data_IF_646901795691
#
_entry.id   IF_646901795691
#
_cell.length_a   1.000
_cell.length_b   1.000
_cell.length_c   1.000
_cell.angle_alpha   90.00
_cell.angle_beta   90.00
_cell.angle_gamma   90.00
#
_symmetry.space_group_name_H-M   'P 1'
#
loop_
_entity.id
_entity.type
_entity.pdbx_description
1 polymer ?
#
# COMPACT_ATOMS: atom_id res chain seq x y z
N UNK A 1 -22.72 -14.13 -3.57
CA UNK A 1 -21.44 -12.76 -3.00
C UNK A 1 -21.55 -12.93 -1.55
N UNK A 2 -20.75 -13.15 -0.59
CA UNK A 2 -20.93 -13.06 0.83
C UNK A 2 -21.45 -12.73 1.59
N UNK A 3 -22.25 -13.08 2.82
CA UNK A 3 -23.02 -12.25 3.74
C UNK A 3 -22.62 -10.67 4.12
N UNK A 4 -21.38 -10.68 3.90
CA UNK A 4 -20.11 -9.23 4.22
C UNK A 4 -20.79 -8.76 3.53
N UNK A 5 -21.22 -8.83 2.08
CA UNK A 5 -21.19 -7.55 0.90
C UNK A 5 -22.30 -6.75 0.67
N UNK A 6 -23.15 -7.25 2.21
CA UNK A 6 -23.73 -5.83 2.02
C UNK A 6 -23.76 -4.68 3.01
N UNK A 7 -22.54 -4.57 3.95
CA UNK A 7 -21.47 -3.62 4.60
C UNK A 7 -20.95 -3.01 3.85
N UNK A 8 -20.52 -3.05 2.39
CA UNK A 8 -20.08 -2.08 1.49
C UNK A 8 -21.62 -0.91 0.45
N UNK A 9 -20.70 -0.84 -0.35
CA UNK A 9 -21.83 -0.05 -1.35
C UNK A 9 -21.37 -0.38 -3.07
N UNK A 10 -20.53 -1.49 -2.47
CA UNK A 10 -20.42 -2.13 -3.90
C UNK A 10 -21.25 -2.26 -4.92
N UNK A 11 -20.90 -2.21 -6.38
CA UNK A 11 -21.84 -2.50 -7.32
C UNK A 11 -22.13 -3.99 -6.97
N UNK A 12 -23.66 -4.56 -6.87
CA UNK A 12 -23.85 -6.10 -6.69
C UNK A 12 -24.03 -6.79 -8.09
N UNK A 13 -24.13 -5.77 -9.46
CA UNK A 13 -23.65 -6.63 -10.84
C UNK A 13 -22.29 -6.49 -11.54
N UNK A 14 -21.47 -5.94 -10.12
CA UNK A 14 -19.96 -6.25 -10.67
C UNK A 14 -19.05 -7.50 -9.84
N UNK A 15 -18.53 -8.41 -10.21
CA UNK A 15 -17.80 -9.22 -9.65
C UNK A 15 -16.63 -8.24 -8.99
N UNK A 16 -16.49 -7.23 -8.04
CA UNK A 16 -15.45 -6.50 -7.51
C UNK A 16 -14.20 -7.88 -7.06
N UNK A 17 -12.67 -8.05 -7.77
CA UNK A 17 -12.19 -8.54 -7.15
C UNK A 17 -10.76 -7.91 -7.40
N UNK A 18 -10.73 -6.75 -7.02
CA UNK A 18 -10.02 -5.27 -7.28
C UNK A 18 -9.41 -4.50 -5.97
N UNK A 19 -9.67 -5.06 -4.92
CA UNK A 19 -9.64 -4.59 -3.81
C UNK A 19 -8.59 -3.72 -3.39
N UNK A 20 -7.34 -4.39 -3.50
CA UNK A 20 -5.74 -4.06 -3.85
C UNK A 20 -5.45 -2.71 -4.38
N UNK A 21 -6.44 -2.32 -5.23
CA UNK A 21 -6.50 -1.10 -6.38
C UNK A 21 -6.55 0.28 -4.99
N UNK A 22 -8.01 0.19 -4.62
CA UNK A 22 -7.92 1.13 -4.06
C UNK A 22 -8.93 1.14 -2.45
N UNK A 23 -9.03 0.07 -2.56
CA UNK A 23 -10.07 -0.17 -1.25
C UNK A 23 -11.86 0.01 -1.78
N UNK A 24 -12.22 -0.56 -0.90
CA UNK A 24 -13.91 -0.36 -0.50
C UNK A 24 -13.97 0.14 1.19
N UNK A 25 -14.88 1.20 1.13
CA UNK A 25 -14.74 1.34 2.58
C UNK A 25 -16.20 1.04 2.81
N UNK A 26 -16.57 0.61 4.24
CA UNK A 26 -17.63 -0.29 4.76
C UNK A 26 -19.09 1.19 5.24
N UNK A 27 -19.83 0.66 5.34
CA UNK A 27 -21.15 1.80 5.08
C UNK A 27 -21.07 2.54 6.26
N UNK A 28 -20.67 2.12 7.83
CA UNK A 28 -20.52 2.48 8.93
C UNK A 28 -19.70 3.26 8.53
N UNK A 29 -18.15 3.63 8.22
CA UNK A 29 -17.15 4.15 8.10
C UNK A 29 -18.22 5.73 7.01
N UNK A 30 -18.16 5.44 5.90
CA UNK A 30 -18.56 6.45 5.14
C UNK A 30 -19.88 7.18 6.20
N UNK A 31 -20.47 6.65 6.89
CA UNK A 31 -21.48 7.39 7.85
C UNK A 31 -20.65 8.27 8.62
N UNK A 32 -19.55 7.43 9.52
CA UNK A 32 -19.18 8.72 10.09
C UNK A 32 -18.36 9.56 9.37
N UNK A 33 -17.90 9.35 8.39
CA UNK A 33 -17.74 10.45 7.67
C UNK A 33 -18.25 11.81 6.99
N UNK A 34 -19.34 11.19 6.63
CA UNK A 34 -20.25 12.03 6.43
C UNK A 34 -20.66 12.80 7.85
N UNK A 35 -20.44 12.50 8.74
CA UNK A 35 -21.10 12.96 10.43
C UNK A 35 -19.78 13.94 10.87
N UNK A 36 -18.49 13.64 10.36
CA UNK A 36 -17.74 14.26 10.31
C UNK A 36 -17.43 15.63 9.43
N UNK A 37 -17.64 15.67 8.12
CA UNK A 37 -17.90 16.74 7.77
C UNK A 37 -19.06 17.67 7.81
N UNK A 38 -20.68 17.10 7.83
CA UNK A 38 -21.09 17.87 8.58
C UNK A 38 -21.21 18.72 9.36
N UNK A 39 -20.58 18.19 10.83
CA UNK A 39 -19.53 18.76 11.67
C UNK A 39 -18.84 20.02 11.25
N UNK A 40 -17.92 19.82 10.60
CA UNK A 40 -16.59 20.40 9.70
C UNK A 40 -17.31 21.81 9.06
N UNK A 41 -18.50 21.39 8.25
CA UNK A 41 -19.29 22.58 7.89
C UNK A 41 -20.10 23.62 8.44
N UNK A 42 -20.40 22.78 9.69
CA UNK A 42 -21.25 23.56 10.31
C UNK A 42 -20.63 24.64 11.53
N UNK A 43 -18.93 24.55 11.42
CA UNK A 43 -18.63 25.48 12.18
C UNK A 43 -17.07 25.40 11.85
N UNK A 44 -16.86 25.86 10.97
CA UNK A 44 -15.29 25.29 10.07
C UNK A 44 -14.25 25.84 10.98
N UNK A 45 -14.12 26.92 11.35
CA UNK A 45 -13.12 27.69 12.10
C UNK A 45 -12.61 26.67 13.73
N UNK A 46 -14.30 26.65 13.86
CA UNK A 46 -13.51 25.46 15.60
C UNK A 46 -13.84 24.01 15.17
N UNK A 47 -13.75 23.50 14.03
CA UNK A 47 -13.27 22.29 13.60
C UNK A 47 -11.67 22.25 13.13
N UNK A 48 -11.11 22.63 12.34
CA UNK A 48 -9.96 22.97 11.93
C UNK A 48 -8.92 23.76 12.80
N UNK A 49 -9.65 25.09 13.16
CA UNK A 49 -8.39 25.84 14.01
C UNK A 49 -8.14 25.17 15.41
N UNK A 50 -9.24 25.04 16.15
CA UNK A 50 -9.62 24.54 17.55
C UNK A 50 -9.56 23.61 18.09
N UNK A 51 -9.73 22.62 16.90
CA UNK A 51 -10.39 21.42 17.37
C UNK A 51 -9.74 19.97 16.84
N UNK A 52 -9.26 20.44 15.77
CA UNK A 52 -8.14 19.13 14.73
C UNK A 52 -7.11 18.48 15.41
N UNK A 53 -6.25 19.55 15.68
CA UNK A 53 -5.10 18.50 16.49
C UNK A 53 -5.34 17.63 17.26
N UNK A 54 -6.39 17.66 18.23
CA UNK A 54 -6.44 16.92 19.34
C UNK A 54 -7.31 15.60 18.49
N UNK A 55 -8.18 15.84 17.40
CA UNK A 55 -8.71 15.15 16.80
C UNK A 55 -7.73 13.90 16.17
N UNK A 56 -7.21 14.80 15.46
CA UNK A 56 -5.53 13.71 15.14
C UNK A 56 -4.76 13.39 15.85
N UNK A 57 -4.57 13.58 16.83
CA UNK A 57 -3.99 13.01 18.42
C UNK A 57 -4.67 11.33 18.35
N UNK A 58 -5.89 11.86 18.85
CA UNK A 58 -6.87 10.44 19.10
C UNK A 58 -6.84 9.53 17.46
N UNK A 59 -7.43 9.74 16.34
CA UNK A 59 -7.40 9.35 15.69
C UNK A 59 -5.25 8.33 15.01
N UNK A 60 -4.60 9.12 15.31
CA UNK A 60 -3.01 8.92 15.34
C UNK A 60 -3.09 7.45 16.89
N UNK A 61 -3.39 7.92 18.05
CA UNK A 61 -3.25 7.24 18.99
C UNK A 61 -4.24 5.68 18.28
N UNK A 62 -5.22 5.37 17.77
CA UNK A 62 -5.56 4.56 17.49
C UNK A 62 -4.61 3.69 16.52
N UNK A 63 -4.49 4.38 15.34
CA UNK A 63 -3.93 3.94 14.47
C UNK A 63 -2.45 3.61 14.78
N UNK A 64 -1.68 4.27 15.98
CA UNK A 64 -0.72 3.84 16.20
C UNK A 64 -0.44 2.15 17.39
N UNK A 65 -1.90 2.18 17.91
CA UNK A 65 -1.33 0.79 18.77
C UNK A 65 -2.22 -0.08 17.49
N UNK A 66 -2.41 0.01 16.95
CA UNK A 66 -3.11 -1.18 15.39
C UNK A 66 -1.74 -1.66 14.80
N UNK A 67 -0.77 -0.59 14.76
CA UNK A 67 0.33 -0.78 13.67
C UNK A 67 1.92 -1.27 14.60
N UNK A 68 1.62 -1.08 15.69
CA UNK A 68 2.54 -1.47 17.02
C UNK A 68 3.30 -0.32 16.82
N UNK A 69 2.95 1.10 16.40
CA UNK A 69 4.27 2.38 16.64
C UNK A 69 3.57 3.24 17.64
N UNK A 70 4.58 4.13 18.17
CA UNK A 70 4.33 5.23 18.54
C UNK A 70 3.53 6.11 17.87
N UNK A 71 2.55 6.69 18.76
CA UNK A 71 1.76 7.73 17.56
C UNK A 71 2.62 8.91 17.65
N UNK A 72 4.15 9.01 18.44
CA UNK A 72 4.68 10.79 17.64
C UNK A 72 5.18 10.24 17.07
N UNK A 73 5.65 9.24 16.29
CA UNK A 73 6.36 8.55 15.83
C UNK A 73 5.85 8.51 14.10
N UNK A 74 4.30 8.94 13.90
CA UNK A 74 3.04 8.74 12.71
C UNK A 74 2.98 9.93 12.22
N UNK A 75 2.59 10.40 11.36
CA UNK A 75 2.07 11.69 10.34
C UNK A 75 0.39 11.01 9.74
N UNK A 76 -0.23 11.34 9.39
CA UNK A 76 -0.79 11.31 8.17
C UNK A 76 -0.75 11.94 6.94
N UNK A 77 -0.32 11.49 6.09
CA UNK A 77 -0.68 12.02 4.62
C UNK A 77 -1.81 10.87 3.76
N UNK A 78 -1.58 11.82 2.77
CA UNK A 78 -2.86 11.77 1.71
C UNK A 78 -2.84 10.53 1.60
N UNK A 79 -1.52 9.92 1.06
CA UNK A 79 -1.34 8.11 0.66
C UNK A 79 -0.17 8.02 1.04
N UNK A 80 0.44 6.77 0.38
CA UNK A 80 2.02 6.44 0.57
C UNK A 80 2.97 7.46 -0.13
N UNK A 81 2.20 7.10 -1.96
CA UNK A 81 3.02 8.04 -2.77
C UNK A 81 3.62 9.29 -2.28
N UNK A 82 2.50 10.01 -1.25
CA UNK A 82 3.11 11.37 -0.71
C UNK A 82 3.95 11.17 0.74
N UNK A 83 3.91 9.52 1.54
CA UNK A 83 4.81 10.05 2.89
C UNK A 83 6.10 9.28 1.79
N UNK A 84 6.17 8.88 0.62
CA UNK A 84 7.31 7.86 -0.47
C UNK A 84 7.88 9.84 -0.54
N UNK A 85 7.45 10.50 -0.94
CA UNK A 85 7.73 11.90 -1.54
C UNK A 85 8.26 12.31 -0.46
N UNK A 86 7.71 12.69 1.13
CA UNK A 86 8.40 13.86 1.86
C UNK A 86 9.46 12.91 2.48
N UNK A 87 10.07 11.55 2.33
CA UNK A 87 11.43 10.58 2.90
C UNK A 87 12.20 11.13 1.81
N UNK A 88 11.69 10.73 0.81
CA UNK A 88 13.01 10.78 -0.45
C UNK A 88 13.29 12.35 -0.64
N UNK A 89 12.30 13.31 -0.79
CA UNK A 89 12.72 14.79 -0.58
C UNK A 89 13.33 15.03 0.32
N UNK A 90 13.13 14.61 1.67
CA UNK A 90 14.08 15.27 3.04
C UNK A 90 15.21 15.09 2.82
N UNK A 91 15.84 13.87 2.27
CA UNK A 91 17.26 13.35 2.24
C UNK A 91 17.88 14.14 1.64
N UNK A 92 19.16 14.02 1.38
CA UNK A 92 20.28 14.93 0.83
C UNK A 92 20.95 13.66 0.33
N UNK A 93 20.91 13.97 -1.14
CA UNK A 93 22.33 12.96 -2.04
C UNK A 93 23.38 13.94 -2.88
N UNK A 94 24.25 13.43 -2.81
CA UNK A 94 25.30 14.12 -3.36
C UNK A 94 25.99 13.24 -4.94
N UNK A 95 26.52 13.16 -6.12
CA UNK A 95 26.45 13.07 -7.36
C UNK A 95 28.07 11.24 -7.19
N UNK A 96 27.24 10.78 -7.27
CA UNK A 96 27.81 9.40 -7.11
C UNK A 96 26.97 8.14 -6.06
N UNK A 97 26.20 9.06 -5.04
CA UNK A 97 25.19 8.80 -4.54
C UNK A 97 24.30 6.96 -5.01
N UNK A 98 23.99 6.17 -4.39
CA UNK A 98 23.03 5.32 -4.92
C UNK A 98 22.14 5.39 -4.18
N UNK A 99 21.01 5.04 -4.76
CA UNK A 99 19.28 5.12 -4.44
C UNK A 99 19.09 3.29 -5.27
N UNK A 100 18.48 2.88 -3.76
CA UNK A 100 18.56 1.52 -4.29
C UNK A 100 17.29 0.89 -4.10
N UNK A 101 16.39 0.33 -5.42
CA UNK A 101 15.16 0.08 -5.30
C UNK A 101 14.95 -1.25 -5.69
N UNK A 102 13.50 -1.48 -6.14
CA UNK A 102 13.57 -2.99 -6.41
C UNK A 102 12.61 -2.52 -8.11
N UNK A 103 12.49 -3.78 -8.69
CA UNK A 103 11.79 -3.82 -10.16
C UNK A 103 10.18 -4.04 -9.68
N UNK A 104 10.38 -4.18 -9.40
CA UNK A 104 8.72 -4.38 -8.42
C UNK A 104 8.42 -2.61 -7.79
N UNK A 105 9.07 -1.94 -7.74
CA UNK A 105 8.32 -0.65 -6.87
C UNK A 105 6.87 0.14 -7.68
N UNK A 106 6.03 0.56 -7.12
CA UNK A 106 5.08 1.27 -7.41
C UNK A 106 6.18 2.08 -7.94
N UNK A 107 5.27 2.22 -9.29
CA UNK A 107 5.65 3.36 -10.36
C UNK A 107 5.94 4.79 -10.21
N UNK A 108 5.21 5.48 -9.10
CA UNK A 108 4.84 6.89 -8.73
C UNK A 108 5.94 7.41 -7.51
N UNK A 109 6.88 5.71 -7.18
CA UNK A 109 7.64 5.74 -6.08
C UNK A 109 8.31 5.84 -6.68
N UNK A 110 9.04 4.86 -7.51
CA UNK A 110 10.11 4.94 -8.96
C UNK A 110 10.31 6.41 -9.28
N UNK A 111 9.30 7.05 -10.08
CA UNK A 111 9.49 8.30 -10.19
C UNK A 111 10.00 9.61 -9.09
N UNK A 112 9.69 9.19 -7.94
CA UNK A 112 10.38 10.40 -7.01
C UNK A 112 11.88 10.09 -6.81
N UNK A 113 12.26 9.07 -6.68
CA UNK A 113 13.62 8.03 -6.99
C UNK A 113 14.00 8.45 -7.86
N UNK A 114 13.47 8.51 -9.31
CA UNK A 114 14.34 9.16 -10.42
C UNK A 114 14.15 10.90 -10.51
N UNK A 115 13.60 11.18 -9.89
CA UNK A 115 13.12 12.82 -9.91
C UNK A 115 14.73 13.29 -8.96
N UNK A 116 14.75 12.90 -7.57
CA UNK A 116 15.62 13.44 -6.79
C UNK A 116 17.10 12.59 -7.37
N UNK A 117 17.25 11.79 -7.65
CA UNK A 117 18.70 11.32 -8.64
C UNK A 117 19.01 12.27 -9.97
N UNK A 118 17.88 12.47 -10.33
CA UNK A 118 18.50 13.69 -11.59
C UNK A 118 18.67 14.93 -11.01
N UNK A 119 18.04 15.68 -9.78
CA UNK A 119 18.67 16.81 -9.21
C UNK A 119 19.41 16.70 -8.57
N UNK A 120 20.30 15.21 -8.02
CA UNK A 120 21.43 15.36 -6.80
C UNK A 120 22.59 14.78 -7.51
N UNK A 121 22.49 14.14 -8.68
CA UNK A 121 23.44 13.59 -9.52
C UNK A 121 23.56 11.96 -8.94
N UNK A 122 22.63 11.66 -7.79
CA UNK A 122 22.99 10.13 -7.94
C UNK A 122 22.14 9.19 -9.25
N UNK A 123 22.28 8.08 -8.47
CA UNK A 123 21.64 6.82 -9.38
C UNK A 123 20.74 6.19 -8.75
N UNK A 124 19.71 5.97 -9.30
CA UNK A 124 18.17 5.11 -8.95
C UNK A 124 19.63 3.61 -9.56
N UNK A 125 19.73 2.25 -8.40
CA UNK A 125 20.05 0.76 -8.59
C UNK A 125 19.27 0.15 -8.35
N UNK A 126 18.43 -0.52 -9.56
CA UNK A 126 17.26 -1.59 -9.18
C UNK A 126 17.79 -3.35 -8.89
N UNK A 127 17.13 -3.91 -7.80
CA UNK A 127 17.23 -4.88 -7.82
C UNK A 127 16.41 -5.43 -8.51
N UNK A 128 16.30 -6.61 -9.30
CA UNK A 128 15.19 -7.72 -10.23
C UNK A 128 14.64 -8.72 -9.15
N UNK A 129 13.81 -8.43 -8.66
CA UNK A 129 13.18 -9.52 -7.59
C UNK A 129 12.31 -9.93 -8.69
N UNK A 130 12.68 -11.51 -8.47
CA UNK A 130 12.02 -12.45 -9.43
C UNK A 130 10.71 -12.46 -8.76
N UNK A 131 10.03 -12.96 -10.26
CA UNK A 131 8.92 -13.52 -10.11
C UNK A 131 8.40 -14.50 -11.59
N UNK A 132 8.12 -15.94 -11.20
CA UNK A 132 7.93 -16.44 -10.46
C UNK A 132 8.76 -16.65 -9.92
N UNK A 133 8.64 -17.16 -7.90
CA UNK A 133 9.95 -17.47 -7.72
C UNK A 133 9.41 -18.79 -6.51
N UNK A 134 10.77 -19.60 -5.85
CA UNK A 134 10.47 -20.85 -5.42
C UNK A 134 10.80 -20.17 -3.86
N UNK A 135 11.44 -19.63 -3.41
CA UNK A 135 11.73 -18.87 -2.24
C UNK A 135 11.67 -17.33 -1.93
N UNK A 136 11.18 -17.16 -0.32
CA UNK A 136 11.31 -15.81 -0.07
C UNK A 136 13.73 -15.29 0.20
N UNK A 137 13.80 -16.25 -0.01
CA UNK A 137 15.59 -16.00 0.31
C UNK A 137 15.73 -15.54 -1.44
N UNK A 138 15.10 -15.56 -2.45
CA UNK A 138 15.40 -15.63 -3.75
C UNK A 138 15.74 -13.87 -3.92
N UNK A 139 14.43 -13.19 -2.81
CA UNK A 139 14.02 -11.60 -2.75
C UNK A 139 15.34 -11.06 -2.42
N UNK A 140 15.48 -11.22 -1.07
CA UNK A 140 16.57 -11.25 0.10
C UNK A 140 18.07 -11.25 -0.69
N UNK A 141 18.10 -11.91 -1.36
CA UNK A 141 19.49 -12.51 -1.79
C UNK A 141 19.58 -10.95 -3.15
N UNK A 142 18.37 -11.32 -4.48
CA UNK A 142 18.50 -10.06 -5.40
C UNK A 142 18.86 -8.72 -4.64
N UNK A 143 18.28 -8.24 -3.65
CA UNK A 143 17.98 -6.99 -3.27
C UNK A 143 19.23 -6.72 -2.30
N UNK A 144 19.57 -7.47 -1.88
CA UNK A 144 21.12 -7.35 -0.90
C UNK A 144 22.29 -7.09 -2.17
N UNK A 145 22.43 -8.23 -3.12
CA UNK A 145 23.60 -8.20 -4.04
C UNK A 145 23.56 -6.73 -4.70
N UNK A 146 22.37 -5.92 -5.01
CA UNK A 146 22.81 -4.69 -5.28
C UNK A 146 22.97 -3.55 -4.65
N UNK A 147 23.42 -3.78 -2.88
CA UNK A 147 23.46 -2.86 -2.24
C UNK A 147 25.12 -2.64 -2.85
N UNK A 148 25.76 -1.56 -2.53
CA UNK A 148 27.29 -1.05 -2.31
C UNK A 148 27.26 -0.51 -1.64
N UNK A 149 28.50 0.10 -0.96
CA UNK A 149 29.01 1.11 -0.26
C UNK A 149 28.84 2.70 -0.94
N UNK A 150 28.23 2.87 -1.85
CA UNK A 150 27.63 4.11 -2.23
C UNK A 150 26.09 4.03 -2.22
N UNK A 151 25.60 3.04 -1.70
CA UNK A 151 23.96 3.18 -1.67
C UNK A 151 23.56 3.73 -0.44
N UNK A 152 23.35 4.63 -0.44
CA UNK A 152 22.81 5.89 0.74
C UNK A 152 21.13 5.73 1.43
N UNK A 153 20.20 5.18 0.05
CA UNK A 153 18.81 4.98 0.65
C UNK A 153 18.52 3.74 0.11
N UNK A 154 17.70 3.09 0.20
CA UNK A 154 17.17 1.92 -0.36
C UNK A 154 15.20 2.23 0.10
N UNK A 155 14.58 1.71 -0.92
CA UNK A 155 13.09 1.80 -1.10
C UNK A 155 12.73 0.46 -1.31
N UNK A 156 11.83 -0.31 -0.38
CA UNK A 156 11.09 -1.45 -1.58
C UNK A 156 9.49 -1.53 -0.68
N UNK A 157 8.80 -2.34 -1.23
CA UNK A 157 7.54 -3.04 -0.78
C UNK A 157 7.66 -3.67 0.18
N UNK A 158 6.53 -3.81 0.92
CA UNK A 158 6.40 -4.78 2.21
C UNK A 158 5.37 -5.25 1.11
N UNK A 159 4.82 -5.11 0.70
CA UNK A 159 3.52 -6.07 -0.68
C UNK A 159 3.43 -5.41 -1.55
N UNK A 160 4.06 -6.22 -2.54
CA UNK A 160 3.99 -5.85 -3.88
C UNK A 160 3.04 -5.44 -4.77
N UNK A 161 2.68 -4.62 -5.98
CA UNK A 161 1.51 -3.49 -6.15
C UNK A 161 1.38 -4.88 -7.55
N UNK A 162 1.99 -4.74 -8.17
CA UNK A 162 1.83 -6.02 -9.48
C UNK A 162 1.87 -7.63 -9.09
N UNK A 163 2.78 -8.14 -8.22
CA UNK A 163 2.97 -9.43 -8.13
C UNK A 163 2.15 -10.03 -6.76
N UNK A 164 1.36 -8.76 -6.05
CA UNK A 164 1.15 -9.42 -4.80
C UNK A 164 1.82 -10.35 -3.51
N UNK A 165 3.03 -10.15 -3.74
CA UNK A 165 3.94 -10.70 -2.62
C UNK A 165 4.11 -9.88 -1.95
N UNK A 166 3.89 -10.95 -0.59
CA UNK A 166 4.74 -10.48 0.67
C UNK A 166 5.67 -10.37 0.54
N UNK A 167 6.85 -9.40 1.25
CA UNK A 167 8.30 -9.79 1.10
C UNK A 167 8.37 -9.64 2.16
N UNK A 168 9.69 -10.75 2.61
CA UNK A 168 9.97 -10.71 4.23
C UNK A 168 10.70 -9.49 4.26
N UNK A 169 10.30 -8.72 4.99
CA UNK A 169 10.99 -7.13 5.20
C UNK A 169 12.16 -7.04 5.48
N UNK A 170 12.05 -7.78 7.34
CA UNK A 170 12.85 -7.72 8.54
C UNK A 170 14.18 -7.59 8.04
N UNK A 171 13.98 -9.50 6.88
CA UNK A 171 15.44 -10.15 6.62
C UNK A 171 16.04 -9.11 5.46
N UNK A 172 15.25 -8.43 4.52
CA UNK A 172 15.72 -7.33 3.95
C UNK A 172 16.36 -6.24 4.82
N UNK A 173 15.88 -5.55 5.70
CA UNK A 173 16.36 -4.55 6.35
C UNK A 173 17.64 -4.91 6.67
N UNK A 174 17.55 -6.21 7.47
CA UNK A 174 18.99 -7.03 8.29
C UNK A 174 20.02 -6.90 6.91
N UNK A 175 19.85 -7.70 5.99
CA UNK A 175 20.92 -8.11 5.09
C UNK A 175 21.28 -6.40 4.19
N UNK A 176 20.37 -5.58 4.14
CA UNK A 176 20.81 -4.19 3.77
C UNK A 176 21.55 -3.31 4.87
N UNK A 177 21.24 -3.64 6.11
CA UNK A 177 22.19 -2.81 7.46
C UNK A 177 23.58 -3.54 6.99
N UNK A 178 23.70 -4.61 7.09
CA UNK A 178 25.00 -5.73 6.61
C UNK A 178 25.55 -5.43 5.73
N UNK A 179 25.08 -4.58 4.55
CA UNK A 179 26.00 -4.03 3.54
C UNK A 179 26.20 -2.09 3.76
N UNK A 180 25.72 -1.51 5.15
CA UNK A 180 25.91 -0.79 5.20
C UNK A 180 24.96 0.40 4.97
N UNK A 181 23.92 0.30 4.30
CA UNK A 181 22.69 0.82 3.52
C UNK A 181 22.56 1.99 5.10
N UNK A 182 22.46 3.34 4.67
CA UNK A 182 22.20 4.13 5.78
C UNK A 182 20.90 4.73 6.38
N UNK A 183 19.92 4.32 5.03
CA UNK A 183 18.63 5.02 5.32
C UNK A 183 17.41 4.16 4.56
N UNK A 184 17.02 3.43 5.31
CA UNK A 184 15.79 2.31 4.34
C UNK A 184 14.61 2.68 4.77
N UNK A 185 13.52 2.97 3.73
CA UNK A 185 12.33 2.80 3.89
C UNK A 185 11.19 1.77 3.15
N UNK A 186 10.53 1.34 3.76
CA UNK A 186 9.35 0.50 3.49
C UNK A 186 8.21 0.93 2.60
N UNK A 187 7.85 0.67 1.31
CA UNK A 187 6.64 0.84 0.69
C UNK A 187 5.68 0.21 1.38
N UNK A 188 4.39 0.30 2.30
CA UNK A 188 3.31 -0.65 3.06
C UNK A 188 2.17 -0.42 3.02
N UNK A 189 2.86 0.42 1.24
CA UNK A 189 1.04 0.27 1.00
C UNK A 189 -0.02 -0.79 0.72
N UNK A 190 0.16 -1.39 0.91
CA UNK A 190 -0.79 -2.97 1.17
C UNK A 190 -0.57 -3.29 2.33
N UNK A 191 0.36 -3.05 3.25
CA UNK A 191 0.20 -3.95 4.13
C UNK A 191 -0.76 -3.60 5.66
N UNK A 192 -0.75 -2.72 5.82
CA UNK A 192 -1.69 -2.03 7.16
C UNK A 192 -2.99 -2.43 6.95
N UNK A 193 -3.74 -3.34 7.60
CA UNK A 193 -5.26 -4.32 7.42
C UNK A 193 -4.95 -5.40 6.47
N UNK A 194 -4.21 -5.72 5.98
CA UNK A 194 -3.81 -7.10 5.22
C UNK A 194 -2.71 -8.53 5.69
N UNK A 195 -1.89 -7.61 6.57
CA UNK A 195 -0.93 -8.72 7.07
C UNK A 195 -0.86 -8.03 8.99
N UNK A 196 -0.37 -8.74 9.63
CA UNK A 196 -0.08 -8.18 11.00
C UNK A 196 1.30 -7.29 10.94
N UNK A 197 1.50 -6.43 12.05
CA UNK A 197 2.48 -5.50 11.88
C UNK A 197 2.41 -4.48 12.78
N UNK A 198 3.53 -4.88 13.02
CA UNK A 198 4.72 -3.88 14.02
C UNK A 198 5.79 -3.25 13.57
N UNK A 199 5.54 -2.11 12.98
CA UNK A 199 6.36 -1.37 11.80
C UNK A 199 7.61 -1.14 13.11
N UNK A 200 7.85 -0.38 14.25
CA UNK A 200 9.69 -0.80 14.75
C UNK A 200 10.13 -2.11 14.64
N UNK A 201 9.26 -3.67 15.15
CA UNK A 201 10.22 -5.02 14.71
C UNK A 201 10.71 -4.54 13.50
N UNK A 202 10.37 -3.90 12.28
CA UNK A 202 10.66 -4.34 10.89
C UNK A 202 12.27 -3.62 10.79
N UNK A 203 12.47 -2.72 11.87
CA UNK A 203 13.89 -2.49 11.90
C UNK A 203 14.35 -1.15 10.55
N UNK A 204 13.50 -0.53 9.82
CA UNK A 204 13.48 0.11 8.78
C UNK A 204 13.51 1.66 9.60
N UNK A 205 14.04 2.55 9.18
CA UNK A 205 13.97 4.19 8.95
C UNK A 205 12.46 4.85 8.91
N UNK A 206 12.17 4.42 7.70
CA UNK A 206 10.49 4.89 7.28
C UNK A 206 9.93 3.73 7.31
N UNK A 207 8.50 4.35 6.91
CA UNK A 207 7.31 3.43 6.58
C UNK A 207 6.31 4.15 6.30
N UNK A 208 5.53 3.99 5.15
CA UNK A 208 4.29 4.27 4.61
C UNK A 208 3.36 3.70 4.58
N UNK A 209 2.11 3.70 4.84
CA UNK A 209 0.95 2.79 4.43
C UNK A 209 0.07 3.38 3.91
N UNK A 210 -0.91 2.65 2.96
CA UNK A 210 -2.39 3.40 2.78
C UNK A 210 -3.05 2.69 3.73
N UNK A 211 -4.12 3.38 4.52
CA UNK A 211 -5.34 2.96 5.25
C UNK A 211 -6.47 3.06 4.72
N UNK A 212 -6.70 3.33 3.33
CA UNK A 212 -7.93 3.63 2.70
C UNK A 212 -7.56 2.04 1.70
N UNK A 213 -7.24 1.66 1.68
CA UNK A 213 -6.68 -0.30 1.33
C UNK A 213 -7.54 -1.27 2.35
N UNK A 214 -6.27 -1.79 3.38
CA UNK A 214 -6.98 -2.93 3.66
C UNK A 214 -7.30 -2.30 5.42
N UNK A 215 -6.87 -1.08 5.92
CA UNK A 215 -7.59 -0.84 6.87
C UNK A 215 -9.13 -0.38 6.38
N UNK A 216 -9.45 -0.19 5.25
CA UNK A 216 -10.70 0.14 4.77
C UNK A 216 -11.48 1.93 5.23
N UNK A 217 -10.25 2.52 5.34
CA UNK A 217 -10.76 3.70 5.64
C UNK A 217 -11.11 4.74 4.12
N UNK A 218 -11.56 5.84 4.51
CA UNK A 218 -11.67 6.96 3.17
C UNK A 218 -10.66 6.85 2.50
N UNK A 219 -10.91 7.24 1.31
CA UNK A 219 -9.70 7.71 0.51
C UNK A 219 -9.05 8.95 0.75
N UNK A 220 -7.96 9.62 0.81
CA UNK A 220 -7.27 10.36 1.63
C UNK A 220 -6.86 10.20 2.87
N UNK A 221 -6.82 8.97 3.12
CA UNK A 221 -5.74 8.41 4.79
C UNK A 221 -4.91 7.54 4.19
N UNK A 222 -3.53 7.75 4.97
CA UNK A 222 -2.06 7.16 4.69
C UNK A 222 -1.59 7.37 6.09
N UNK A 223 -0.78 6.64 6.69
CA UNK A 223 0.20 6.65 7.33
C UNK A 223 1.58 7.18 6.79
N UNK A 224 2.59 7.86 7.04
CA UNK A 224 4.19 8.04 7.63
C UNK A 224 4.82 8.01 8.67
N UNK A 225 5.43 6.59 8.91
CA UNK A 225 6.41 6.71 10.16
C UNK A 225 7.93 6.84 10.07
N UNK A 226 8.10 7.44 10.95
CA UNK A 226 9.97 7.93 11.05
C UNK A 226 10.22 7.03 12.32
N UNK A 227 11.17 6.27 12.40
CA UNK A 227 11.94 6.02 13.55
C UNK A 227 12.23 7.41 14.36
N UNK A 228 11.76 7.02 15.48
CA UNK A 228 12.18 8.24 16.61
C UNK A 228 13.79 8.75 16.35
N UNK A 229 13.75 10.00 16.26
CA UNK A 229 15.34 10.49 16.17
C UNK A 229 15.46 10.83 14.58
N UNK A 230 14.80 10.51 13.82
CA UNK A 230 14.76 10.79 12.53
C UNK A 230 13.55 11.59 11.49
N UNK A 231 12.19 11.40 12.64
CA UNK A 231 11.69 12.51 12.42
C UNK A 231 11.32 13.85 11.91
N UNK A 232 12.20 14.39 13.06
CA UNK A 232 12.53 16.28 12.68
C UNK A 232 13.37 16.30 11.54
N UNK A 233 13.41 15.15 10.73
CA UNK A 233 14.23 15.55 9.41
C UNK A 233 13.52 15.70 8.17
N UNK A 234 12.07 15.21 8.76
CA UNK A 234 10.85 14.98 7.60
C UNK A 234 10.40 16.56 7.50
N UNK A 235 9.91 16.84 5.99
CA UNK A 235 9.30 17.74 5.37
C UNK A 235 8.33 17.07 4.62
N UNK A 236 7.17 17.44 4.78
CA UNK A 236 6.14 17.33 3.97
C UNK A 236 6.14 18.09 2.56
N UNK A 237 5.46 17.49 1.34
CA UNK A 237 5.77 18.20 0.42
C UNK A 237 5.05 19.04 -0.19
N UNK A 238 4.14 20.10 0.77
CA UNK A 238 3.76 21.71 1.07
C UNK A 238 4.17 21.83 2.27
N UNK A 239 5.28 22.44 2.34
CA UNK A 239 5.42 23.42 3.45
C UNK A 239 4.69 24.62 3.85
N UNK A 240 4.16 24.80 4.59
CA UNK A 240 3.23 25.65 5.57
C UNK A 240 3.11 26.12 6.96
N UNK A 241 2.28 26.51 7.81
CA UNK A 241 2.36 27.09 9.26
C UNK A 241 2.88 26.90 9.79
N UNK A 242 3.52 25.51 10.17
CA UNK A 242 3.95 24.61 11.09
C UNK A 242 5.67 24.54 10.72
N UNK A 243 5.87 25.05 9.83
CA UNK A 243 7.07 25.25 9.29
C UNK A 243 8.09 26.56 10.28
N UNK A 244 7.18 27.64 10.74
CA UNK A 244 7.69 28.87 11.75
C UNK A 244 6.77 28.95 12.65
N UNK A 245 6.18 27.67 13.07
CA UNK A 245 5.69 27.49 14.89
C UNK A 245 6.27 27.11 15.71
N UNK A 246 6.46 28.31 16.61
CA UNK A 246 7.15 28.06 17.63
C UNK A 246 6.85 27.48 19.39
N UNK A 247 5.53 26.86 18.76
CA UNK A 247 4.95 26.34 19.97
C UNK A 247 6.00 25.44 20.62
N UNK A 248 5.73 25.05 21.99
CA UNK A 248 6.89 24.20 22.69
C UNK A 248 6.07 22.81 23.17
N UNK A 249 4.73 22.83 23.17
CA UNK A 249 3.81 21.47 23.06
C UNK A 249 3.43 20.67 22.03
N UNK A 250 4.42 21.06 20.96
CA UNK A 250 4.45 19.54 19.82
C UNK A 250 5.47 19.63 19.11
N UNK A 251 6.53 18.84 18.91
CA UNK A 251 7.26 18.11 17.80
C UNK A 251 7.72 19.19 16.76
N UNK A 252 8.40 19.57 16.28
CA UNK A 252 8.89 19.61 14.54
C UNK A 252 7.84 19.06 13.34
N UNK A 253 7.81 17.91 13.71
CA UNK A 253 7.15 16.68 13.32
C UNK A 253 5.61 16.83 12.34
N UNK A 254 4.86 17.35 13.84
CA UNK A 254 3.74 17.13 14.03
C UNK A 254 3.46 18.44 12.92
N UNK A 255 4.42 19.19 13.65
CA UNK A 255 4.08 20.79 13.24
C UNK A 255 3.68 20.96 11.89
N UNK A 256 4.68 20.17 11.32
CA UNK A 256 4.89 20.57 9.56
C UNK A 256 3.74 19.97 9.15
N UNK A 257 3.42 18.19 9.72
CA UNK A 257 2.53 17.17 9.19
C UNK A 257 1.59 17.35 9.27
N UNK A 258 0.52 18.06 10.49
CA UNK A 258 -0.81 18.20 10.74
C UNK A 258 -1.25 19.15 10.11
N UNK A 259 -0.28 20.13 9.61
CA UNK A 259 -1.13 21.38 8.79
C UNK A 259 -0.28 21.52 7.62
N UNK A 260 -0.56 20.61 6.23
CA UNK A 260 -0.18 21.25 4.86
C UNK A 260 -1.23 22.44 4.02
N UNK A 261 -1.84 23.08 5.07
CA UNK A 261 -2.82 23.90 4.01
C UNK A 261 -4.19 23.04 4.15
N UNK A 262 -5.11 24.04 4.13
CA UNK A 262 -6.56 23.90 4.17
C UNK A 262 -7.22 23.08 3.34
N UNK A 263 -7.40 21.54 3.80
CA UNK A 263 -8.10 19.96 3.55
C UNK A 263 -8.95 19.66 4.29
N UNK A 264 -9.76 19.15 3.22
CA UNK A 264 -10.79 17.90 4.41
C UNK A 264 -10.03 16.88 5.14
N UNK A 265 -10.11 16.75 6.36
CA UNK A 265 -8.90 15.82 7.03
C UNK A 265 -10.06 15.14 7.41
N UNK A 266 -11.27 14.60 7.32
CA UNK A 266 -12.12 13.67 7.70
C UNK A 266 -11.97 12.03 7.25
N UNK A 267 -11.06 12.12 6.40
CA UNK A 267 -10.42 10.94 5.89
C UNK A 267 -9.58 10.10 6.72
N UNK A 268 -8.92 10.99 7.67
CA UNK A 268 -7.79 11.00 8.33
C UNK A 268 -8.49 10.44 9.86
N UNK A 269 -9.27 10.98 10.17
CA UNK A 269 -10.57 11.14 11.54
C UNK A 269 -11.40 9.63 11.30
N UNK A 270 -11.56 9.29 10.08
CA UNK A 270 -12.38 8.09 9.71
C UNK A 270 -11.44 6.56 10.24
N UNK A 271 -10.27 6.69 10.52
CA UNK A 271 -9.00 5.39 10.72
C UNK A 271 -9.77 5.19 11.95
N UNK A 272 -9.96 5.84 13.09
CA UNK A 272 -10.38 4.98 14.48
C UNK A 272 -11.48 3.85 13.71
N UNK A 273 -12.72 4.83 13.28
CA UNK A 273 -13.92 4.13 13.02
C UNK A 273 -13.55 2.66 11.78
N UNK A 274 -13.02 2.95 11.33
CA UNK A 274 -12.33 1.89 10.56
C UNK A 274 -11.54 0.63 10.91
N UNK A 275 -11.06 0.62 12.20
CA UNK A 275 -9.73 -0.16 12.55
C UNK A 275 -11.09 -0.20 13.41
N UNK A 276 -12.20 0.02 14.23
CA UNK A 276 -12.80 -0.54 14.78
C UNK A 276 -14.02 -1.62 14.12
N UNK A 277 -14.23 -1.03 12.88
CA UNK A 277 -14.95 -1.87 11.93
C UNK A 277 -14.19 -3.35 11.95
N UNK A 278 -12.72 -3.07 11.34
CA UNK A 278 -12.13 -4.37 11.29
C UNK A 278 -11.71 -5.37 12.58
N UNK A 279 -12.03 -4.29 13.40
CA UNK A 279 -11.41 -5.73 15.03
C UNK A 279 -13.30 -6.17 15.93
N UNK A 280 -13.98 -5.05 14.79
CA UNK A 280 -15.53 -5.78 15.28
C UNK A 280 -16.24 -6.99 14.59
N UNK A 281 -15.59 -7.14 13.62
CA UNK A 281 -16.43 -8.24 12.16
C UNK A 281 -16.55 -9.47 13.00
N UNK A 282 -15.28 -10.18 13.34
CA UNK A 282 -15.43 -11.15 13.65
C UNK A 282 -14.82 -11.30 15.56
N UNK A 283 -15.05 -13.06 15.94
CA UNK A 283 -14.44 -12.40 17.93
C UNK A 283 -13.07 -12.93 17.94
N UNK A 284 -11.41 -13.32 16.61
CA UNK A 284 -10.59 -12.94 16.60
C UNK A 284 -10.48 -11.44 16.13
N UNK A 285 -11.28 -10.44 15.97
CA UNK A 285 -10.58 -9.35 15.79
C UNK A 285 -10.16 -9.44 13.92
N UNK A 286 -9.37 -8.34 13.54
CA UNK A 286 -8.61 -7.75 12.57
C UNK A 286 -7.97 -9.02 12.02
N UNK A 287 -6.93 -9.36 13.23
CA UNK A 287 -5.90 -10.64 12.96
C UNK A 287 -6.85 -12.07 11.75
N UNK A 288 -7.92 -12.21 12.84
CA UNK A 288 -8.84 -13.26 11.84
C UNK A 288 -9.82 -12.47 10.34
N UNK A 289 -9.95 -11.59 10.06
CA UNK A 289 -10.37 -11.42 9.10
C UNK A 289 -9.45 -10.99 7.87
N UNK A 290 -8.02 -10.77 8.54
CA UNK A 290 -6.80 -10.86 7.63
C UNK A 290 -6.55 -12.63 7.54
N UNK A 291 -6.43 -13.68 8.40
CA UNK A 291 -6.29 -15.26 8.30
C UNK A 291 -6.98 -15.37 6.85
N UNK A 292 -8.38 -14.77 7.31
CA UNK A 292 -9.50 -15.29 6.03
C UNK A 292 -9.40 -14.88 4.58
N UNK A 293 -9.28 -13.52 4.55
CA UNK A 293 -8.98 -12.88 3.50
C UNK A 293 -7.66 -13.77 2.72
N UNK A 294 -6.65 -13.76 3.34
CA UNK A 294 -5.61 -14.73 2.97
C UNK A 294 -5.82 -16.45 2.75
N UNK A 295 -6.60 -17.01 3.43
CA UNK A 295 -7.43 -18.37 2.73
C UNK A 295 -8.02 -17.87 1.45
N UNK A 296 -8.99 -17.37 1.12
CA UNK A 296 -9.69 -16.57 0.21
C UNK A 296 -8.49 -16.68 -0.89
N UNK A 297 -7.71 -15.81 -0.61
CA UNK A 297 -6.58 -15.43 -1.36
C UNK A 297 -5.96 -16.70 -2.34
N UNK A 298 -5.53 -17.58 -1.16
CA UNK A 298 -5.06 -18.98 -1.58
C UNK A 298 -5.59 -19.70 -2.14
N UNK A 299 -7.19 -19.79 -2.02
CA UNK A 299 -8.08 -20.14 -2.80
C UNK A 299 -7.97 -19.66 -3.88
N UNK A 300 -8.27 -18.76 -4.35
CA UNK A 300 -8.64 -17.66 -5.37
C UNK A 300 -7.17 -18.44 -6.28
N UNK A 301 -6.01 -18.31 -5.96
CA UNK A 301 -5.08 -18.45 -6.77
C UNK A 301 -4.85 -20.05 -7.48
N UNK A 302 -5.14 -20.99 -6.49
CA UNK A 302 -5.39 -22.40 -6.65
C UNK A 302 -6.31 -22.85 -7.85
N UNK A 303 -7.40 -22.03 -7.79
CA UNK A 303 -8.69 -22.11 -8.74
C UNK A 303 -8.11 -21.48 -10.07
N UNK A 304 -6.85 -20.54 -9.72
CA UNK A 304 -6.83 -19.19 -11.44
C UNK A 304 -5.62 -20.64 -11.89
N UNK A 305 -4.32 -20.94 -11.11
CA UNK A 305 -3.47 -22.10 -11.27
C UNK A 305 -4.23 -23.30 -12.27
N UNK A 306 -5.36 -23.58 -11.27
CA UNK A 306 -5.56 -25.26 -11.76
C UNK A 306 -6.23 -25.06 -13.38
N UNK A 307 -7.26 -23.35 -13.64
CA UNK A 307 -7.65 -23.33 -14.89
C UNK A 307 -6.35 -22.78 -15.95
N UNK A 308 -5.60 -22.34 -15.79
CA UNK A 308 -4.54 -21.76 -16.57
C UNK A 308 -3.64 -22.97 -16.47
N UNK A 309 -3.44 -24.54 -15.82
CA UNK A 309 -2.96 -25.15 -16.15
C UNK A 309 -1.16 -24.67 -15.90
N UNK A 310 -0.64 -23.82 -14.97
CA UNK A 310 0.40 -23.38 -14.08
C UNK A 310 0.40 -23.94 -12.77
N UNK A 311 1.71 -23.88 -12.66
CA UNK A 311 2.43 -23.90 -11.13
C UNK A 311 1.96 -23.05 -10.74
N UNK A 312 1.83 -22.72 -8.95
CA UNK A 312 1.74 -21.64 -8.05
C UNK A 312 2.90 -20.61 -8.43
N UNK A 313 2.97 -19.11 -8.82
CA UNK A 313 3.98 -18.69 -9.05
C UNK A 313 4.86 -17.66 -8.41
N UNK A 314 4.65 -18.41 -6.59
CA UNK A 314 5.04 -17.69 -5.24
C UNK A 314 4.65 -19.23 -4.14
N UNK A 315 5.40 -19.03 -3.30
CA UNK A 315 5.24 -20.08 -1.82
C UNK A 315 3.90 -19.31 -1.09
N UNK A 316 3.27 -20.03 -0.46
CA UNK A 316 2.11 -19.39 0.39
C UNK A 316 2.30 -18.65 1.56
N UNK A 317 3.67 -18.61 2.16
CA UNK A 317 4.11 -17.57 3.17
C UNK A 317 4.04 -16.10 2.55
N UNK A 318 4.48 -16.13 0.86
CA UNK A 318 4.33 -14.88 0.48
C UNK A 318 3.50 -14.49 0.24
N UNK A 319 2.03 -14.93 0.77
CA UNK A 319 0.40 -14.22 0.12
C UNK A 319 0.09 -13.69 1.09
N UNK A 320 -0.24 -12.44 1.15
CA UNK A 320 -1.18 -12.17 1.76
C UNK A 320 -3.15 -12.39 1.47
N UNK A 321 -3.27 -11.25 1.37
CA UNK A 321 -4.76 -11.21 0.88
C UNK A 321 -4.76 -10.45 -0.78
N UNK A 322 -3.73 -10.52 -1.73
CA UNK A 322 -3.75 -10.58 -3.02
C UNK A 322 -3.17 -11.74 -3.49
N UNK A 323 -3.08 -12.08 -4.68
CA UNK A 323 -2.96 -13.05 -5.50
C UNK A 323 -2.43 -12.98 -6.81
N UNK A 324 -1.42 -13.29 -7.47
CA UNK A 324 -0.93 -12.74 -8.65
C UNK A 324 -0.44 -13.95 -9.58
N UNK A 325 -1.06 -13.97 -10.93
CA UNK A 325 -1.17 -15.29 -11.81
C UNK A 325 -0.79 -14.72 -13.35
N UNK A 326 0.92 -15.53 -13.53
CA UNK A 326 1.18 -15.24 -15.20
C UNK A 326 0.02 -15.40 -16.17
N UNK A 327 -0.38 -14.73 -16.97
CA UNK A 327 -1.07 -15.25 -18.01
C UNK A 327 -0.27 -15.63 -19.27
N UNK A 328 -0.75 -15.77 -20.24
CA UNK A 328 -0.48 -16.33 -21.37
C UNK A 328 -0.13 -14.78 -21.90
N UNK A 329 1.12 -14.38 -22.71
CA UNK A 329 1.60 -13.40 -23.60
C UNK A 329 0.44 -12.58 -24.28
N UNK A 330 0.17 -11.29 -24.06
CA UNK A 330 -0.76 -10.48 -24.74
C UNK A 330 -0.37 -10.71 -26.23
N UNK A 331 -0.81 -11.07 -27.51
CA UNK A 331 -0.92 -10.99 -29.10
C UNK A 331 -0.92 -9.63 -29.48
N UNK A 332 -0.39 -9.09 -30.28
CA UNK A 332 -0.74 -8.04 -31.38
C UNK A 332 -1.46 -7.40 -31.42
N UNK A 333 -2.37 -6.34 -30.80
CA UNK A 333 -3.46 -5.64 -30.92
C UNK A 333 -4.08 -5.60 -30.15
N UNK A 334 -3.87 -6.85 -28.96
CA UNK A 334 -4.69 -7.04 -27.78
C UNK A 334 -4.40 -5.84 -26.14
N UNK A 335 -3.59 -4.93 -26.67
CA UNK A 335 -2.87 -4.30 -25.40
C UNK A 335 -2.44 -2.72 -26.49
N UNK A 336 -2.34 -1.74 -25.56
CA UNK A 336 -1.37 -0.30 -25.42
C UNK A 336 -0.38 -0.56 -25.31
N UNK A 337 0.70 -0.51 -25.10
CA UNK A 337 1.82 -0.60 -23.95
C UNK A 337 2.25 0.87 -23.62
N UNK A 338 1.85 1.36 -24.85
CA UNK A 338 2.37 3.00 -24.00
C UNK A 338 1.20 4.03 -23.02
N UNK A 339 -0.03 2.98 -23.06
CA UNK A 339 -0.65 3.56 -22.38
C UNK A 339 -0.69 2.59 -20.88
N UNK A 340 -0.38 1.36 -21.00
CA UNK A 340 0.05 0.10 -20.27
C UNK A 340 -0.93 -0.45 -19.65
N UNK A 341 -2.18 -0.75 -21.03
CA UNK A 341 -3.37 -0.98 -21.37
C UNK A 341 -3.83 -2.07 -21.50
N UNK A 342 -3.97 -3.36 -21.20
CA UNK A 342 -4.20 -5.03 -21.44
C UNK A 342 -5.84 -4.82 -21.89
N UNK A 343 -6.23 -5.39 -22.87
CA UNK A 343 -7.86 -4.97 -23.69
C UNK A 343 -8.17 -6.11 -22.77
N UNK A 344 -7.80 -7.71 -22.83
CA UNK A 344 -8.68 -8.57 -21.86
C UNK A 344 -9.03 -7.81 -20.44
N UNK A 345 -8.53 -6.94 -19.82
CA UNK A 345 -8.96 -6.38 -18.85
C UNK A 345 -10.39 -5.63 -19.05
N UNK A 346 -10.33 -4.68 -20.13
CA UNK A 346 -11.64 -4.10 -20.22
C UNK A 346 -12.87 -5.35 -20.80
N UNK A 347 -12.13 -6.25 -21.45
CA UNK A 347 -13.82 -7.34 -22.09
C UNK A 347 -13.78 -8.16 -20.54
N UNK A 348 -13.15 -8.60 -19.96
CA UNK A 348 -13.64 -8.90 -18.53
C UNK A 348 -14.55 -8.02 -17.62
N UNK A 349 -14.35 -6.85 -17.88
CA UNK A 349 -15.35 -5.86 -17.23
C UNK A 349 -16.53 -5.72 -18.24
N UNK A 350 -16.41 -5.44 -19.48
CA UNK A 350 -17.54 -5.25 -20.06
C UNK A 350 -18.68 -6.48 -20.05
N UNK A 351 -18.29 -7.09 -20.73
CA UNK A 351 -18.63 -8.50 -21.22
C UNK A 351 -19.13 -9.63 -20.14
N UNK A 352 -18.33 -9.48 -18.91
CA UNK A 352 -18.53 -10.61 -18.22
C UNK A 352 -18.46 -9.81 -16.79
N UNK A 353 -18.56 -8.35 -16.50
CA UNK A 353 -19.01 -7.73 -15.35
C UNK A 353 -17.89 -7.99 -14.20
N UNK A 354 -16.52 -8.14 -14.27
CA UNK A 354 -15.50 -8.47 -13.63
C UNK A 354 -14.71 -7.65 -13.54
N UNK A 355 -14.72 -7.08 -12.38
CA UNK A 355 -12.95 -5.68 -12.04
C UNK A 355 -12.22 -6.94 -11.58
N UNK A 356 -11.06 -6.90 -12.50
CA UNK A 356 -9.18 -7.56 -11.86
C UNK A 356 -8.89 -6.71 -12.66
N UNK A 357 -7.64 -6.23 -12.09
CA UNK A 357 -6.67 -5.39 -12.52
C UNK A 357 -5.66 -6.96 -13.53
N UNK A 358 -5.33 -6.54 -14.63
CA UNK A 358 -4.52 -7.06 -15.55
C UNK A 358 -3.19 -6.07 -16.14
N UNK A 359 -1.73 -6.63 -15.23
CA UNK A 359 -0.69 -5.53 -15.77
C UNK A 359 0.51 -6.35 -16.22
N UNK A 360 0.76 -5.31 -16.94
CA UNK A 360 2.37 -5.97 -17.78
C UNK A 360 3.08 -6.23 -16.87
N UNK A 361 4.04 -7.63 -16.37
CA UNK A 361 5.31 -7.53 -15.45
C UNK A 361 5.76 -8.94 -16.46
N UNK A 362 7.12 -8.78 -16.55
CA UNK A 362 8.36 -7.09 -15.97
C UNK A 362 7.80 -5.98 -17.18
N UNK A 363 7.20 -6.37 -18.54
CA UNK A 363 6.43 -5.43 -19.32
C UNK A 363 5.94 -6.40 -20.43
N UNK A 364 4.86 -5.55 -21.78
CA UNK A 364 4.32 -5.78 -22.21
C UNK A 364 5.60 -6.67 -23.46
N UNK A 365 4.91 -8.05 -23.71
CA UNK A 365 3.98 -8.33 -24.14
C UNK A 365 3.39 -9.46 -22.54
N UNK A 366 4.39 -9.93 -21.54
CA UNK A 366 4.26 -10.38 -20.51
C UNK A 366 2.88 -10.17 -19.41
N UNK A 367 1.96 -10.37 -18.96
CA UNK A 367 1.44 -10.15 -18.23
C UNK A 367 1.01 -10.77 -17.05
N UNK A 368 0.37 -10.05 -15.69
CA UNK A 368 0.30 -10.87 -14.44
C UNK A 368 -1.55 -10.84 -14.42
N UNK A 369 -2.60 -11.74 -14.06
CA UNK A 369 -3.57 -11.14 -13.49
C UNK A 369 -3.52 -11.03 -11.91
N UNK A 370 -4.10 -10.07 -11.53
CA UNK A 370 -3.64 -10.25 -9.49
C UNK A 370 -5.09 -9.91 -9.36
N UNK A 371 -5.49 -10.63 -8.67
CA UNK A 371 -6.94 -11.45 -7.34
C UNK A 371 -6.67 -10.31 -6.21
N UNK A 372 -7.59 -9.81 -5.64
CA UNK A 372 -7.55 -9.76 -4.66
C UNK A 372 -9.38 -10.12 -3.72
N UNK A 373 -8.80 -10.41 -2.38
CA UNK A 373 -9.45 -11.15 -1.73
C UNK A 373 -9.83 -10.13 -0.11
N UNK A 374 -11.16 -9.72 0.27
CA UNK A 374 -11.87 -9.02 0.68
C UNK A 374 -13.18 -9.91 1.62
N UNK A 375 -13.98 -9.86 2.93
CA UNK A 375 -14.57 -10.97 3.09
C UNK A 375 -16.19 -10.30 2.57
N UNK A 376 -16.27 -9.63 1.37
CA UNK A 376 -17.16 -10.04 0.87
C UNK A 376 -17.14 -10.62 -0.77
N UNK A 377 -15.78 -10.96 -0.60
CA UNK A 377 -16.07 -12.41 -1.97
C UNK A 377 -16.11 -13.72 -1.26
N UNK A 378 -16.25 -14.33 -2.55
CA UNK A 378 -16.46 -16.08 -2.04
C UNK A 378 -16.36 -16.67 -3.00
N UNK A 379 -15.79 -17.67 -3.31
CA UNK A 379 -15.17 -18.93 -3.68
C UNK A 379 -15.59 -18.74 -5.18
N UNK A 380 -17.15 -18.47 -5.55
CA UNK A 380 -17.90 -18.80 -6.29
C UNK A 380 -17.41 -17.68 -7.76
N UNK A 381 -16.81 -16.27 -6.89
CA UNK A 381 -16.56 -15.38 -7.69
C UNK A 381 -14.93 -15.72 -8.50
N UNK A 382 -14.59 -16.41 -7.63
CA UNK A 382 -13.60 -16.72 -8.33
C UNK A 382 -13.10 -17.72 -9.41
N UNK A 383 -14.06 -18.56 -9.62
CA UNK A 383 -14.67 -19.70 -10.37
C UNK A 383 -15.40 -19.35 -11.40
N UNK A 384 -15.84 -18.06 -11.37
CA UNK A 384 -16.23 -17.53 -12.68
C UNK A 384 -15.65 -16.54 -13.21
N UNK A 385 -14.28 -15.93 -12.57
CA UNK A 385 -13.33 -15.19 -13.52
C UNK A 385 -12.61 -16.41 -13.94
N UNK A 386 -12.20 -17.50 -13.82
CA UNK A 386 -11.32 -18.74 -14.00
C UNK A 386 -12.41 -18.79 -15.22
N UNK A 387 -13.16 -19.18 -15.38
CA UNK A 387 -14.02 -19.33 -16.24
C UNK A 387 -14.72 -18.68 -17.91
N UNK A 388 -14.31 -17.21 -16.78
CA UNK A 388 -14.47 -16.39 -17.99
C UNK A 388 -12.83 -16.12 -18.91
N UNK A 389 -11.81 -15.92 -18.01
CA UNK A 389 -10.58 -16.16 -18.25
C UNK A 389 -10.48 -17.61 -19.55
N UNK A 390 -10.45 -18.63 -19.34
CA UNK A 390 -10.97 -19.75 -20.53
C UNK A 390 -11.99 -19.63 -21.71
N UNK A 391 -12.68 -18.80 -21.14
CA UNK A 391 -13.35 -18.22 -22.93
C UNK A 391 -12.72 -17.15 -23.39
N UNK A 392 -11.69 -16.84 -23.34
CA UNK A 392 -10.91 -15.35 -23.62
C UNK A 392 -9.48 -15.88 -24.10
N UNK A 393 -8.99 -16.36 -23.34
CA UNK A 393 -7.33 -16.65 -23.60
C UNK A 393 -7.20 -17.63 -24.48
#
# INVERSE_FOLDING_TARGET
MSEFAQLFTLDPDVLYLNHGSFGACPRVVLEERRRLYEELERQPVLFLDRGLEERLDAARAALGRFVGADPDDLAFVANATSGVNAVARSLTFRPGDEILATDQEYNACRNVLDYVAARSGATVVVAEAPFPLRSADEIVEAIAARASARTRFALFDHVTSQTGLVFPAERIVRALRERGVERIMIDGAHAPGMIPLDIPALGADYYAGNCHKWICAPKGAALLWARSGLRDELVPPAVSHGYNDRRADRGPFRKLFDWQGTLDPTAALCVPAAISFLEGIFPGGAEELMARNRALALEARAILCDALKIEPPAPEEMIGALASVPLPDAREGEYDAARGRDFLQARLYDEARIEVPIMFWPRAPRRVLRVSAQIYNDRAQYEALAAALAARL
#
